data_IF_509620264256
#
_entry.id   IF_509620264256
#
_cell.length_a   1.000
_cell.length_b   1.000
_cell.length_c   1.000
_cell.angle_alpha   90.00
_cell.angle_beta   90.00
_cell.angle_gamma   90.00
#
_symmetry.space_group_name_H-M   'P 1'
#
loop_
_entity.id
_entity.type
_entity.pdbx_description
1 polymer ?
#
# COMPACT_ATOMS: atom_id res chain seq x y z
N UNK A 1 -21.14 -9.94 -45.70
CA UNK A 1 -21.29 -8.61 -44.79
C UNK A 1 -22.23 -8.70 -43.75
N UNK A 2 -22.19 -8.74 -42.49
CA UNK A 2 -23.47 -8.71 -41.53
C UNK A 2 -22.50 -8.85 -40.11
N UNK A 3 -22.71 -7.78 -39.62
CA UNK A 3 -22.49 -7.93 -38.06
C UNK A 3 -22.44 -6.76 -37.31
N UNK A 4 -23.56 -6.47 -36.54
CA UNK A 4 -23.73 -4.81 -35.65
C UNK A 4 -22.79 -4.83 -34.84
N UNK A 5 -22.49 -3.38 -34.80
CA UNK A 5 -22.08 -2.99 -32.86
C UNK A 5 -23.17 -2.91 -32.60
N UNK A 6 -23.13 -3.19 -31.01
CA UNK A 6 -24.21 -2.33 -30.02
C UNK A 6 -23.40 -2.00 -28.88
N UNK A 7 -23.89 -0.97 -28.33
CA UNK A 7 -23.63 -0.07 -27.25
C UNK A 7 -23.64 -1.05 -26.05
N UNK A 8 -23.14 -0.94 -25.00
CA UNK A 8 -24.31 -0.70 -23.34
C UNK A 8 -22.89 -0.95 -21.84
N UNK A 9 -22.92 0.31 -21.58
CA UNK A 9 -23.39 0.24 -20.42
C UNK A 9 -22.79 -0.58 -18.66
N UNK A 10 -22.34 -0.08 -18.16
CA UNK A 10 -21.41 -0.36 -16.78
C UNK A 10 -22.72 -1.49 -15.89
N UNK A 11 -23.05 -1.97 -15.30
CA UNK A 11 -22.78 -2.60 -14.15
C UNK A 11 -21.86 -2.96 -13.09
N UNK A 12 -21.88 -2.31 -11.61
CA UNK A 12 -22.22 -2.35 -10.29
C UNK A 12 -22.56 -3.96 -9.82
N UNK A 13 -21.57 -4.85 -9.66
CA UNK A 13 -22.51 -5.48 -9.04
C UNK A 13 -21.80 -6.01 -7.09
N UNK A 14 -22.86 -5.77 -6.12
CA UNK A 14 -22.39 -6.15 -5.03
C UNK A 14 -23.08 -7.70 -4.49
N UNK A 15 -21.88 -7.89 -3.50
CA UNK A 15 -22.24 -9.49 -3.51
C UNK A 15 -23.52 -10.30 -2.44
N UNK A 16 -24.37 -11.05 -3.15
CA UNK A 16 -25.18 -11.98 -2.16
C UNK A 16 -24.85 -12.54 -1.05
N UNK A 17 -25.51 -12.53 -0.53
CA UNK A 17 -25.41 -13.75 0.80
C UNK A 17 -25.83 -14.74 0.96
N UNK A 18 -24.81 -15.97 1.04
CA UNK A 18 -25.27 -17.64 0.91
C UNK A 18 -25.86 -17.73 1.97
N UNK A 19 -27.47 -18.55 1.69
CA UNK A 19 -27.80 -19.00 2.67
C UNK A 19 -27.70 -20.54 3.18
N UNK A 20 -27.32 -21.03 4.52
CA UNK A 20 -26.82 -22.16 5.01
C UNK A 20 -28.20 -22.59 5.61
N UNK A 21 -28.78 -23.88 6.31
CA UNK A 21 -29.84 -24.29 6.69
C UNK A 21 -28.70 -25.44 7.73
N UNK A 22 -29.22 -26.22 8.77
CA UNK A 22 -30.35 -26.74 8.81
C UNK A 22 -30.95 -26.94 10.11
N UNK A 23 -32.34 -27.43 10.37
CA UNK A 23 -32.64 -28.31 11.06
C UNK A 23 -32.96 -28.44 12.34
N UNK A 24 -34.13 -28.20 12.93
CA UNK A 24 -35.15 -28.86 14.01
C UNK A 24 -34.10 -30.04 14.99
N UNK A 25 -34.40 -29.33 16.31
CA UNK A 25 -34.49 -30.34 17.81
C UNK A 25 -34.87 -29.67 18.62
N UNK A 26 -36.05 -29.67 18.82
CA UNK A 26 -36.40 -29.37 20.60
C UNK A 26 -36.35 -30.45 21.69
N UNK A 27 -36.18 -29.91 22.60
CA UNK A 27 -37.01 -30.76 24.10
C UNK A 27 -37.58 -29.17 24.82
N UNK A 28 -38.64 -29.66 25.59
CA UNK A 28 -39.51 -28.86 26.52
C UNK A 28 -39.03 -28.31 27.62
N UNK A 29 -39.66 -26.91 28.41
CA UNK A 29 -39.61 -26.90 29.61
C UNK A 29 -39.50 -25.78 30.20
N UNK A 30 -40.52 -25.84 30.83
CA UNK A 30 -41.54 -24.31 31.64
C UNK A 30 -41.57 -23.04 31.03
N UNK A 31 -43.18 -23.40 31.33
CA UNK A 31 -43.46 -22.31 31.44
C UNK A 31 -43.11 -20.78 32.88
N UNK A 32 -42.72 -19.89 32.33
CA UNK A 32 -42.43 -18.59 33.32
C UNK A 32 -42.04 -17.50 32.60
N UNK A 33 -43.10 -16.68 33.00
CA UNK A 33 -42.98 -15.28 32.63
C UNK A 33 -42.48 -14.51 31.37
N UNK A 34 -43.13 -14.27 30.30
CA UNK A 34 -42.99 -12.96 29.11
C UNK A 34 -41.86 -12.09 29.72
N UNK A 35 -40.86 -12.10 29.84
CA UNK A 35 -39.93 -10.66 30.21
C UNK A 35 -40.35 -9.30 29.32
N UNK A 36 -40.52 -8.73 29.86
CA UNK A 36 -40.67 -7.53 29.21
C UNK A 36 -39.90 -7.28 27.73
N UNK A 37 -40.53 -7.24 26.86
CA UNK A 37 -39.58 -7.06 25.27
C UNK A 37 -39.32 -5.18 25.40
N UNK A 38 -38.87 -4.77 26.50
CA UNK A 38 -38.38 -3.74 25.53
C UNK A 38 -37.08 -3.39 26.59
N UNK A 39 -36.31 -3.53 26.35
CA UNK A 39 -34.57 -3.06 26.47
C UNK A 39 -34.03 -1.41 26.29
N UNK A 40 -35.02 -0.67 25.85
CA UNK A 40 -34.92 0.59 25.75
C UNK A 40 -36.27 1.83 26.12
N UNK A 41 -37.07 1.13 27.15
CA UNK A 41 -37.89 1.88 27.56
C UNK A 41 -37.39 2.76 28.76
N UNK A 42 -35.98 2.85 28.86
CA UNK A 42 -35.40 3.16 30.31
C UNK A 42 -34.49 4.23 28.86
N UNK A 43 -34.61 4.91 27.94
CA UNK A 43 -33.89 5.72 27.39
C UNK A 43 -34.08 7.35 27.62
N UNK A 44 -34.21 7.48 28.74
CA UNK A 44 -34.68 8.94 29.48
C UNK A 44 -33.66 10.20 28.30
N UNK A 45 -33.93 10.98 27.50
CA UNK A 45 -33.47 11.58 26.57
C UNK A 45 -32.49 13.09 27.15
N UNK A 46 -31.79 12.40 28.48
CA UNK A 46 -30.87 13.02 29.13
C UNK A 46 -29.41 12.54 28.56
N UNK A 47 -29.07 12.91 27.56
CA UNK A 47 -27.55 12.15 26.92
C UNK A 47 -27.71 13.66 26.46
N UNK A 48 -26.08 15.14 27.42
CA UNK A 48 -25.41 15.91 27.25
C UNK A 48 -24.64 15.25 26.22
N UNK A 49 -24.57 16.07 24.68
CA UNK A 49 -23.54 15.57 24.10
C UNK A 49 -22.10 16.11 24.74
N UNK A 50 -21.79 16.48 25.54
CA UNK A 50 -20.75 16.61 26.09
C UNK A 50 -19.36 15.70 26.73
N UNK A 51 -20.31 14.36 27.34
CA UNK A 51 -19.71 13.49 28.32
C UNK A 51 -19.18 12.41 27.52
N UNK A 52 -19.80 12.09 25.84
CA UNK A 52 -18.81 11.67 25.03
C UNK A 52 -17.89 11.96 24.43
N UNK A 53 -17.11 12.82 24.64
CA UNK A 53 -15.76 12.67 24.47
C UNK A 53 -14.40 12.64 25.77
N UNK A 54 -15.06 12.22 26.78
CA UNK A 54 -13.89 11.57 27.69
C UNK A 54 -13.77 10.43 27.80
N UNK A 55 -14.41 9.61 27.09
CA UNK A 55 -13.75 8.04 26.60
C UNK A 55 -13.84 7.38 25.54
N UNK A 56 -12.48 7.49 25.22
CA UNK A 56 -12.02 6.69 24.01
C UNK A 56 -11.50 5.97 24.92
N UNK A 57 -12.28 4.66 24.44
CA UNK A 57 -11.64 3.42 25.33
C UNK A 57 -10.45 2.82 24.38
N UNK A 58 -9.37 2.46 25.08
CA UNK A 58 -7.97 1.90 24.76
C UNK A 58 -8.75 0.67 23.93
N UNK A 59 -8.45 0.37 22.14
CA UNK A 59 -8.83 -0.64 21.64
C UNK A 59 -7.45 -1.50 22.45
N UNK A 60 -7.83 -2.30 23.10
CA UNK A 60 -6.80 -3.42 23.78
C UNK A 60 -6.57 -4.53 22.49
N UNK A 61 -6.57 -4.40 20.99
CA UNK A 61 -6.22 -5.39 20.65
C UNK A 61 -4.94 -5.99 21.04
N UNK A 62 -4.81 -7.42 20.77
CA UNK A 62 -3.95 -8.20 21.29
C UNK A 62 -2.60 -7.57 20.89
N UNK A 63 -1.33 -8.27 21.71
CA UNK A 63 0.11 -7.10 21.47
C UNK A 63 0.43 -7.65 20.43
N UNK A 64 0.91 -6.68 18.80
CA UNK A 64 1.06 -6.86 17.87
C UNK A 64 2.96 -6.86 18.14
N UNK A 65 3.33 -8.01 18.35
CA UNK A 65 4.94 -8.41 18.71
C UNK A 65 4.91 -7.97 17.01
N UNK A 66 5.58 -6.96 17.16
CA UNK A 66 6.70 -5.84 15.78
C UNK A 66 7.95 -6.05 16.95
N UNK A 67 8.41 -7.37 16.14
CA UNK A 67 9.47 -7.93 16.31
C UNK A 67 10.58 -6.70 15.44
N UNK A 68 11.02 -6.12 16.41
CA UNK A 68 12.00 -4.96 15.77
C UNK A 68 13.14 -5.50 15.73
N UNK A 69 13.56 -6.05 14.85
CA UNK A 69 14.92 -6.89 13.87
C UNK A 69 15.37 -5.31 14.46
N UNK A 70 16.52 -5.05 15.38
CA UNK A 70 17.33 -3.90 15.26
C UNK A 70 17.88 -3.96 13.80
N UNK A 71 17.01 -2.47 12.91
CA UNK A 71 17.52 -2.12 12.03
C UNK A 71 18.48 -2.52 11.00
N UNK A 72 18.76 -3.47 10.73
CA UNK A 72 20.17 -4.36 9.56
C UNK A 72 19.80 -3.50 8.56
N UNK A 73 20.46 -2.44 7.51
CA UNK A 73 20.71 -1.86 6.37
C UNK A 73 20.18 -2.90 6.07
N UNK A 74 19.04 -2.24 5.04
CA UNK A 74 18.62 -3.13 3.52
C UNK A 74 19.08 -2.58 2.80
N UNK A 75 19.24 -3.79 1.63
CA UNK A 75 19.84 -3.59 0.12
C UNK A 75 18.77 -3.61 -0.46
N UNK A 76 18.43 -3.10 -1.99
CA UNK A 76 17.85 -2.44 -2.79
C UNK A 76 18.56 -3.34 -4.31
N UNK A 77 18.09 -4.17 -5.04
CA UNK A 77 18.54 -4.36 -6.31
C UNK A 77 17.91 -3.45 -7.32
N UNK A 78 19.05 -2.79 -8.46
CA UNK A 78 18.54 -1.73 -8.95
C UNK A 78 18.04 -2.30 -10.23
N UNK A 79 17.81 -3.26 -10.38
CA UNK A 79 17.30 -4.09 -11.85
C UNK A 79 15.95 -4.79 -11.73
N UNK A 80 15.88 -5.18 -10.59
CA UNK A 80 14.41 -5.99 -10.58
C UNK A 80 13.60 -5.52 -9.00
N UNK A 81 14.32 -4.82 -8.00
CA UNK A 81 13.68 -4.04 -7.13
C UNK A 81 13.34 -5.16 -5.90
N UNK A 82 14.15 -6.38 -5.77
CA UNK A 82 14.41 -7.37 -4.53
C UNK A 82 15.09 -6.83 -3.37
N UNK A 83 14.33 -6.51 -2.18
CA UNK A 83 15.06 -6.04 -1.00
C UNK A 83 15.40 -7.43 -0.03
N UNK A 84 17.10 -6.78 0.00
CA UNK A 84 17.83 -8.02 0.65
C UNK A 84 17.75 -7.85 2.12
N UNK A 85 16.84 -8.27 3.09
CA UNK A 85 17.39 -8.24 4.55
C UNK A 85 17.51 -9.47 5.83
N UNK A 86 18.86 -10.08 4.96
CA UNK A 86 19.41 -11.44 5.80
C UNK A 86 19.67 -10.98 6.83
N UNK A 87 19.76 -12.26 7.88
CA UNK A 87 21.09 -12.01 8.83
C UNK A 87 22.05 -11.87 8.81
N UNK A 88 23.16 -11.90 7.54
CA UNK A 88 23.99 -11.60 7.60
C UNK A 88 24.11 -9.77 6.84
N UNK A 89 25.12 -9.18 7.21
CA UNK A 89 25.09 -8.02 7.00
C UNK A 89 25.50 -8.13 5.06
N UNK A 90 25.13 -6.91 4.41
CA UNK A 90 25.24 -7.39 3.04
C UNK A 90 27.05 -6.87 2.76
N UNK A 91 27.66 -6.52 3.71
CA UNK A 91 29.21 -5.62 3.30
C UNK A 91 29.79 -7.04 3.57
N UNK A 92 29.62 -8.04 4.45
CA UNK A 92 30.11 -9.44 4.11
C UNK A 92 29.69 -10.64 3.52
N UNK A 93 28.57 -10.56 2.49
CA UNK A 93 29.03 -10.99 1.65
C UNK A 93 29.82 -11.12 1.29
N UNK A 94 30.41 -11.87 0.13
CA UNK A 94 31.08 -12.23 -1.02
C UNK A 94 30.84 -11.71 -2.80
N UNK A 95 31.55 -11.44 -3.09
CA UNK A 95 31.60 -10.52 -4.28
C UNK A 95 30.75 -11.32 -5.40
N UNK A 96 30.85 -12.49 -5.08
CA UNK A 96 30.08 -13.62 -5.75
C UNK A 96 28.76 -13.73 -5.60
N UNK A 97 28.06 -12.44 -4.68
CA UNK A 97 26.51 -12.84 -4.40
C UNK A 97 25.78 -12.10 -5.62
N UNK A 98 25.31 -12.99 -5.87
CA UNK A 98 24.03 -12.91 -7.37
C UNK A 98 22.52 -12.44 -7.10
N UNK A 99 21.83 -11.57 -7.28
CA UNK A 99 20.50 -11.37 -7.23
C UNK A 99 19.53 -12.36 -7.20
N UNK A 100 19.14 -13.20 -6.30
CA UNK A 100 18.12 -14.68 -6.64
C UNK A 100 16.74 -14.30 -7.61
N UNK A 101 16.62 -13.14 -7.86
CA UNK A 101 15.72 -12.99 -9.05
C UNK A 101 15.94 -12.51 -10.48
N UNK A 102 17.12 -12.02 -10.68
CA UNK A 102 17.79 -11.64 -11.63
C UNK A 102 18.92 -11.65 -12.04
N UNK A 103 19.61 -12.23 -11.37
CA UNK A 103 21.29 -12.75 -11.35
C UNK A 103 22.26 -11.28 -11.70
N UNK A 104 21.72 -9.86 -11.22
CA UNK A 104 22.12 -8.78 -10.79
C UNK A 104 23.51 -8.96 -9.78
N UNK A 105 24.64 -8.81 -10.37
CA UNK A 105 25.72 -8.64 -9.30
C UNK A 105 25.61 -7.66 -8.19
N UNK A 106 26.41 -8.38 -6.90
CA UNK A 106 26.22 -7.51 -5.69
C UNK A 106 26.49 -6.25 -5.98
N UNK A 107 27.35 -5.53 -6.77
CA UNK A 107 27.42 -3.60 -7.22
C UNK A 107 26.69 -3.11 -7.61
N UNK A 108 25.37 -3.52 -8.27
CA UNK A 108 23.97 -3.58 -8.50
C UNK A 108 22.68 -2.95 -7.62
N UNK A 109 23.64 -3.61 -6.42
CA UNK A 109 22.52 -3.14 -5.32
C UNK A 109 22.92 -1.63 -4.88
N UNK A 110 22.22 -1.10 -3.97
CA UNK A 110 22.30 -0.14 -2.86
C UNK A 110 21.25 -0.02 -1.94
N UNK A 111 22.03 0.89 -1.04
CA UNK A 111 21.03 1.30 0.55
C UNK A 111 20.06 1.40 0.31
N UNK A 112 19.23 1.14 0.98
CA UNK A 112 17.25 0.85 1.19
C UNK A 112 17.24 1.50 2.46
N UNK A 113 16.50 2.63 2.60
CA UNK A 113 16.04 3.38 3.94
C UNK A 113 15.56 3.20 4.36
N UNK A 114 13.87 3.24 3.47
CA UNK A 114 12.82 2.90 4.37
C UNK A 114 12.51 1.55 4.99
N UNK A 115 11.63 1.37 5.77
CA UNK A 115 11.55 0.13 6.84
C UNK A 115 10.54 -0.82 6.11
N UNK A 116 11.35 -1.88 6.11
CA UNK A 116 11.19 -3.23 5.10
C UNK A 116 9.59 -4.31 5.47
N UNK A 117 8.61 -3.68 4.76
CA UNK A 117 7.66 -4.68 5.29
C UNK A 117 7.26 -6.15 5.33
N UNK A 118 7.07 -6.67 5.93
CA UNK A 118 6.84 -8.20 5.81
C UNK A 118 6.51 -9.19 4.50
N UNK A 119 5.80 -8.42 3.48
CA UNK A 119 5.80 -8.54 1.96
C UNK A 119 6.55 -7.86 1.23
N UNK A 120 7.74 -7.34 1.37
CA UNK A 120 8.76 -6.78 0.52
C UNK A 120 8.90 -7.24 -0.88
N UNK A 121 9.45 -8.05 -0.54
CA UNK A 121 9.33 -8.99 -1.84
C UNK A 121 8.19 -10.19 -2.70
N UNK A 122 6.89 -9.79 -2.41
CA UNK A 122 6.00 -10.40 -2.86
C UNK A 122 6.03 -9.74 -4.67
N UNK A 123 5.90 -10.44 -5.34
CA UNK A 123 6.21 -10.29 -6.98
C UNK A 123 5.08 -9.30 -7.13
N UNK A 124 4.11 -8.66 -6.51
CA UNK A 124 2.73 -7.51 -7.31
C UNK A 124 3.69 -6.00 -6.48
N UNK A 125 4.04 -6.16 -5.36
CA UNK A 125 4.55 -5.26 -4.60
C UNK A 125 6.23 -4.73 -5.51
N UNK A 126 7.27 -5.91 -5.87
CA UNK A 126 8.32 -5.39 -6.72
C UNK A 126 7.98 -4.94 -8.44
N UNK A 127 6.92 -5.22 -8.99
CA UNK A 127 6.02 -5.25 -10.01
C UNK A 127 6.20 -2.79 -9.93
N UNK A 128 5.44 -3.17 -9.03
CA UNK A 128 5.08 -1.91 -8.95
C UNK A 128 6.44 -1.03 -7.94
N UNK A 129 7.86 -1.96 -7.40
CA UNK A 129 8.21 -0.82 -7.26
C UNK A 129 9.15 -0.69 -8.19
N UNK A 130 9.24 -1.94 -9.12
CA UNK A 130 10.30 -1.49 -10.71
C UNK A 130 9.98 -0.45 -11.35
N UNK A 131 8.36 -0.47 -11.67
CA UNK A 131 7.61 1.06 -12.46
C UNK A 131 8.10 2.33 -11.81
N UNK A 132 8.38 2.36 -10.70
CA UNK A 132 8.61 3.64 -9.69
C UNK A 132 10.00 3.46 -10.47
N UNK A 133 11.30 2.61 -10.09
CA UNK A 133 12.01 2.73 -10.29
C UNK A 133 12.59 3.41 -11.55
N UNK A 134 12.03 2.75 -12.83
CA UNK A 134 11.95 3.11 -13.78
C UNK A 134 11.53 4.61 -14.31
N UNK A 135 10.45 5.03 -14.18
CA UNK A 135 9.85 6.17 -13.58
C UNK A 135 10.97 7.40 -13.34
N UNK A 136 11.53 6.72 -11.71
CA UNK A 136 12.63 7.96 -11.43
C UNK A 136 13.76 7.87 -11.93
N UNK A 137 14.19 6.94 -12.95
CA UNK A 137 15.30 6.95 -13.98
C UNK A 137 15.15 8.00 -15.33
N UNK A 138 13.63 7.39 -15.33
CA UNK A 138 13.16 8.44 -16.64
C UNK A 138 13.32 9.89 -16.47
N UNK A 139 13.09 10.31 -15.18
CA UNK A 139 12.68 11.62 -14.95
C UNK A 139 14.57 12.15 -14.61
N UNK A 140 15.07 11.35 -13.76
CA UNK A 140 16.93 11.82 -13.45
C UNK A 140 17.14 11.91 -14.90
N UNK A 141 17.00 11.08 -16.39
CA UNK A 141 17.67 11.64 -17.10
C UNK A 141 17.12 12.38 -18.60
N UNK A 142 15.68 12.52 -18.08
CA UNK A 142 15.53 14.06 -18.78
C UNK A 142 15.35 15.07 -18.03
N UNK A 143 15.54 14.92 -16.79
CA UNK A 143 15.20 16.78 -15.87
C UNK A 143 16.99 17.47 -16.35
N UNK A 144 18.26 16.93 -16.86
CA UNK A 144 19.16 17.73 -17.24
C UNK A 144 19.66 17.95 -18.45
N UNK A 145 18.29 17.20 -19.70
CA UNK A 145 17.96 18.33 -20.77
C UNK A 145 16.86 18.78 -20.66
N UNK A 146 15.81 19.00 -19.96
CA UNK A 146 14.63 20.01 -19.69
C UNK A 146 15.60 21.11 -19.39
N UNK A 147 16.33 20.99 -18.19
CA UNK A 147 17.35 22.23 -17.61
C UNK A 147 17.74 22.75 -18.72
N UNK A 148 18.70 22.53 -19.75
CA UNK A 148 19.41 22.74 -20.71
C UNK A 148 18.49 23.55 -21.95
N UNK A 149 17.28 22.80 -22.33
CA UNK A 149 16.51 23.22 -22.86
C UNK A 149 16.26 24.71 -22.29
N UNK A 150 15.52 24.92 -21.42
CA UNK A 150 14.92 25.87 -20.73
C UNK A 150 15.89 27.12 -20.97
N UNK A 151 17.31 26.71 -20.27
CA UNK A 151 18.24 27.72 -20.28
C UNK A 151 18.55 28.35 -21.48
N UNK A 152 18.66 27.62 -22.49
CA UNK A 152 18.93 27.75 -23.88
C UNK A 152 17.79 28.82 -24.83
N UNK A 153 16.52 28.15 -24.75
CA UNK A 153 15.27 29.17 -24.59
C UNK A 153 15.30 30.59 -23.97
N UNK A 154 15.66 31.02 -22.74
CA UNK A 154 15.96 32.16 -21.64
C UNK A 154 17.18 32.78 -22.61
N UNK A 155 18.24 32.33 -23.01
CA UNK A 155 19.38 33.12 -23.37
C UNK A 155 19.16 33.94 -24.74
N UNK A 156 18.78 32.48 -25.29
CA UNK A 156 17.60 33.07 -26.95
C UNK A 156 16.97 34.57 -27.00
N UNK A 157 15.69 34.16 -26.03
CA UNK A 157 14.76 35.33 -25.32
C UNK A 157 15.56 36.65 -25.22
N UNK A 158 16.75 36.58 -24.32
CA UNK A 158 17.42 37.30 -23.87
C UNK A 158 17.87 38.04 -25.16
N UNK A 159 18.75 37.72 -25.95
CA UNK A 159 19.80 37.96 -27.20
C UNK A 159 17.88 38.57 -27.60
N UNK A 160 17.47 37.75 -28.28
CA UNK A 160 16.49 38.15 -29.14
C UNK A 160 16.06 39.91 -28.78
N UNK A 161 15.33 39.96 -27.12
CA UNK A 161 15.30 41.57 -26.61
C UNK A 161 16.16 42.11 -26.79
N UNK A 162 17.66 42.37 -26.49
CA UNK A 162 18.70 43.28 -26.52
C UNK A 162 18.85 43.25 -28.02
N UNK A 163 18.57 42.76 -29.01
CA UNK A 163 18.79 42.86 -30.66
C UNK A 163 17.43 43.93 -30.99
N UNK A 164 16.34 43.85 -30.32
CA UNK A 164 15.60 44.29 -31.49
C UNK A 164 14.94 45.70 -31.02
N UNK A 165 14.91 45.56 -29.40
CA UNK A 165 15.01 47.30 -28.68
C UNK A 165 16.28 47.79 -28.13
#
# INVERSE_FOLDING_TARGET
MALQAAAGLSFTVAPSRRSIPPLLSSPPSHAGLRGPSDRYALRSAFFSPSVQLLLSAPSRGPPRFSMRVTSKQAYICRDCGYIYNDRTPFEKLPDKYFCPVCGAPKRRFRAYEPAVAKNANDTDVRKARKTQIKRDEAIGRALPVAIALGVAGLAGLYFYLNNVY
#
